data_IF_937735000876
#
_entry.id   IF_937735000876
#
_cell.length_a   1.000
_cell.length_b   1.000
_cell.length_c   1.000
_cell.angle_alpha   90.00
_cell.angle_beta   90.00
_cell.angle_gamma   90.00
#
_symmetry.space_group_name_H-M   'P 1'
#
loop_
_entity.id
_entity.type
_entity.pdbx_description
1 polymer ?
#
# COMPACT_ATOMS: atom_id res chain seq x y z
N UNK A 1 -7.64 15.95 -33.81
CA UNK A 1 -6.56 14.97 -33.35
C UNK A 1 -6.16 16.14 -32.08
N UNK A 2 -6.73 15.98 -30.93
CA UNK A 2 -6.70 16.25 -29.21
C UNK A 2 -5.12 15.15 -29.26
N UNK A 3 -4.09 16.15 -28.98
CA UNK A 3 -3.12 14.93 -27.83
C UNK A 3 -3.68 14.48 -26.94
N UNK A 4 -3.11 13.49 -26.40
CA UNK A 4 -3.07 12.45 -25.19
C UNK A 4 -3.12 13.95 -23.95
N UNK A 5 -3.57 13.93 -23.22
CA UNK A 5 -4.32 14.27 -21.66
C UNK A 5 -2.66 13.94 -20.90
N UNK A 6 -1.83 14.50 -21.01
CA UNK A 6 -0.29 13.78 -20.06
C UNK A 6 -0.63 14.55 -18.74
N UNK A 7 -1.78 14.60 -18.15
CA UNK A 7 -2.11 15.37 -16.58
C UNK A 7 -2.04 14.10 -15.98
N UNK A 8 -2.12 12.84 -16.10
CA UNK A 8 -1.89 11.75 -15.39
C UNK A 8 -0.75 11.46 -14.96
N UNK A 9 0.53 12.21 -15.47
CA UNK A 9 1.74 11.83 -14.84
C UNK A 9 2.28 12.72 -14.14
N UNK A 10 1.23 13.60 -13.78
CA UNK A 10 1.85 14.98 -13.08
C UNK A 10 1.63 14.75 -11.76
N UNK A 11 0.63 14.01 -11.04
CA UNK A 11 -0.23 13.69 -9.90
C UNK A 11 0.10 12.65 -9.07
N UNK A 12 1.65 11.77 -9.94
CA UNK A 12 1.78 10.21 -8.79
C UNK A 12 2.97 10.93 -7.84
N UNK A 13 3.99 12.03 -7.89
CA UNK A 13 5.25 12.17 -7.53
C UNK A 13 4.57 12.78 -6.36
N UNK A 14 3.48 13.71 -6.04
CA UNK A 14 3.12 14.51 -5.14
C UNK A 14 2.75 14.06 -4.01
N UNK A 15 2.48 12.90 -4.20
CA UNK A 15 1.21 12.14 -2.71
C UNK A 15 2.26 11.51 -2.30
N UNK A 16 3.65 11.84 -1.87
CA UNK A 16 4.48 10.63 -1.26
C UNK A 16 5.54 12.17 -0.54
N UNK A 17 5.08 12.92 0.30
CA UNK A 17 6.41 13.70 0.87
C UNK A 17 7.56 12.42 1.87
N UNK A 18 8.36 13.01 1.38
CA UNK A 18 9.72 12.14 2.34
C UNK A 18 9.96 12.66 3.00
N UNK A 19 10.26 12.51 4.18
CA UNK A 19 11.32 11.93 4.99
C UNK A 19 11.46 10.62 5.14
N UNK A 20 12.64 9.90 4.49
CA UNK A 20 13.37 8.63 4.61
C UNK A 20 14.48 8.89 5.25
N UNK A 21 14.04 8.56 6.41
CA UNK A 21 15.47 8.57 7.71
C UNK A 21 16.72 7.42 7.09
N UNK A 22 17.45 8.40 6.86
CA UNK A 22 18.79 8.71 6.23
C UNK A 22 19.46 7.05 6.86
N UNK A 23 19.25 6.49 7.71
CA UNK A 23 20.18 5.53 8.71
C UNK A 23 19.82 4.25 7.67
N UNK A 24 18.30 4.26 7.37
CA UNK A 24 17.60 2.60 6.72
C UNK A 24 17.93 2.27 5.28
N UNK A 25 18.09 4.18 4.18
CA UNK A 25 18.47 3.45 3.03
C UNK A 25 19.76 2.83 2.81
N UNK A 26 21.09 3.13 3.51
CA UNK A 26 22.27 3.10 3.94
C UNK A 26 22.44 1.58 3.79
N UNK A 27 21.63 0.81 4.97
CA UNK A 27 21.41 -0.83 5.53
C UNK A 27 20.91 -1.50 4.03
N UNK A 28 19.91 -0.62 3.48
CA UNK A 28 19.23 -1.21 2.36
C UNK A 28 20.19 -1.30 0.86
N UNK A 29 20.78 -0.42 0.53
CA UNK A 29 21.75 -0.56 -0.62
C UNK A 29 22.61 -1.29 -0.32
N UNK A 30 23.61 -1.86 0.70
CA UNK A 30 24.10 -2.93 1.41
C UNK A 30 23.76 -4.82 0.36
N UNK A 31 22.29 -4.47 0.80
CA UNK A 31 22.06 -5.91 0.29
C UNK A 31 21.24 -5.81 -1.22
N UNK A 32 20.47 -4.73 -1.23
CA UNK A 32 20.19 -4.48 -2.76
C UNK A 32 21.25 -4.34 -4.00
N UNK A 33 21.01 -5.30 -5.00
CA UNK A 33 21.70 -5.23 -6.45
C UNK A 33 22.03 -4.08 -6.89
N UNK A 34 22.81 -3.67 -7.52
CA UNK A 34 23.10 -2.53 -8.18
C UNK A 34 21.87 -2.05 -9.21
N UNK A 35 21.73 -2.77 -9.94
CA UNK A 35 20.33 -2.56 -11.16
C UNK A 35 19.17 -2.09 -10.06
N UNK A 36 18.91 -2.19 -8.83
CA UNK A 36 18.08 -1.85 -8.38
C UNK A 36 17.83 -0.96 -6.94
N UNK A 37 19.17 0.01 -7.07
CA UNK A 37 19.58 1.40 -6.55
C UNK A 37 18.28 2.65 -7.02
N UNK A 38 18.25 2.24 -8.43
CA UNK A 38 16.95 3.20 -8.48
C UNK A 38 15.34 3.63 -7.55
N UNK A 39 15.52 2.53 -7.03
CA UNK A 39 13.92 1.62 -6.20
C UNK A 39 14.08 1.50 -4.87
N UNK A 40 14.58 1.96 -4.11
CA UNK A 40 15.26 1.52 -2.71
C UNK A 40 14.27 2.21 -1.88
N UNK A 41 13.64 3.06 -1.90
CA UNK A 41 12.40 3.60 -1.71
C UNK A 41 11.72 2.11 -1.51
N UNK A 42 11.34 1.25 -2.80
CA UNK A 42 10.67 -0.09 -2.33
C UNK A 42 10.76 -1.17 -1.38
N UNK A 43 12.00 -0.85 -1.09
CA UNK A 43 12.84 -1.63 0.21
C UNK A 43 12.74 -0.88 1.75
N UNK A 44 11.95 0.20 1.53
CA UNK A 44 11.71 1.22 2.73
C UNK A 44 10.82 0.09 3.83
N UNK A 45 11.51 -0.09 4.98
CA UNK A 45 10.37 -0.82 5.70
C UNK A 45 8.76 0.76 6.49
N UNK A 46 9.14 1.44 6.52
CA UNK A 46 8.85 2.82 7.26
C UNK A 46 7.40 2.81 5.97
N UNK A 47 7.91 2.74 4.42
CA UNK A 47 7.06 3.05 3.38
C UNK A 47 6.04 1.80 2.62
N UNK A 48 6.79 0.57 3.29
CA UNK A 48 5.50 -1.04 3.11
C UNK A 48 4.85 -0.57 4.44
N UNK A 49 5.35 -0.26 5.95
CA UNK A 49 3.85 0.01 6.30
C UNK A 49 2.91 0.45 6.26
N UNK A 50 2.82 1.78 5.37
CA UNK A 50 2.03 2.34 4.80
C UNK A 50 1.05 1.98 3.73
N UNK A 51 0.06 2.16 3.97
CA UNK A 51 -1.32 1.92 3.41
C UNK A 51 -1.09 2.38 2.03
N UNK A 52 -0.94 2.20 0.83
CA UNK A 52 -0.44 2.12 -0.52
C UNK A 52 -1.87 3.70 -0.66
N UNK A 53 -1.46 4.15 -1.67
CA UNK A 53 -2.64 5.85 -2.42
C UNK A 53 -3.90 4.65 -3.19
N UNK A 54 -4.98 5.10 -3.00
CA UNK A 54 -6.21 4.39 -3.61
C UNK A 54 -5.52 4.77 -5.10
N UNK A 55 -5.13 3.94 -6.25
CA UNK A 55 -5.06 4.19 -7.40
C UNK A 55 -6.31 4.03 -8.52
N UNK A 56 -5.86 4.76 -9.44
CA UNK A 56 -7.04 4.56 -10.31
C UNK A 56 -7.52 3.10 -11.13
N UNK A 57 -6.54 2.21 -10.63
CA UNK A 57 -6.62 1.03 -11.36
C UNK A 57 -7.30 -0.06 -10.14
N UNK A 58 -7.71 0.57 -8.73
CA UNK A 58 -8.22 -0.01 -8.03
C UNK A 58 -9.64 -0.84 -8.42
N UNK A 59 -9.40 -1.99 -7.97
CA UNK A 59 -10.88 -3.20 -8.19
C UNK A 59 -11.76 -2.16 -7.62
N UNK A 60 -12.83 -1.41 -8.57
CA UNK A 60 -14.16 -0.57 -7.71
C UNK A 60 -15.10 -1.71 -7.70
N UNK A 61 -15.31 -1.77 -6.12
CA UNK A 61 -16.93 -2.10 -5.77
C UNK A 61 -18.00 -1.59 -6.18
N UNK A 62 -18.82 -1.66 -7.06
CA UNK A 62 -20.05 -1.24 -7.52
C UNK A 62 -20.69 -1.39 -6.28
N UNK A 63 -21.68 -0.90 -5.49
CA UNK A 63 -22.54 -0.73 -4.89
C UNK A 63 -23.87 -0.77 -5.41
N UNK A 64 -24.33 -1.98 -5.27
CA UNK A 64 -26.07 -2.04 -6.61
C UNK A 64 -26.62 -2.41 -5.29
N UNK A 65 -28.17 -2.30 -5.54
CA UNK A 65 -29.18 -2.71 -4.21
C UNK A 65 -29.27 -1.81 -2.81
N UNK A 66 -29.78 -2.82 -2.68
CA UNK A 66 -29.44 -2.56 -0.52
C UNK A 66 -28.49 -2.71 -0.61
N UNK A 67 -28.22 -1.91 1.16
CA UNK A 67 -27.27 -2.87 1.42
C UNK A 67 -26.99 -4.24 2.56
N UNK A 68 -26.10 -4.85 2.40
CA UNK A 68 -26.00 -6.28 3.28
C UNK A 68 -26.45 -6.16 4.51
N UNK A 69 -27.30 -7.06 4.54
CA UNK A 69 -27.70 -7.52 5.99
C UNK A 69 -26.49 -7.74 6.85
N UNK A 70 -26.32 -6.81 7.71
CA UNK A 70 -25.12 -7.11 8.96
C UNK A 70 -25.61 -8.73 9.44
N UNK A 71 -24.32 -9.53 8.84
CA UNK A 71 -24.35 -10.77 9.16
C UNK A 71 -23.56 -10.99 10.71
N UNK A 72 -23.51 -11.78 11.14
CA UNK A 72 -23.33 -12.68 12.54
C UNK A 72 -21.74 -13.02 12.43
N UNK A 73 -21.12 -12.55 13.10
CA UNK A 73 -19.86 -13.23 13.40
C UNK A 73 -19.69 -14.30 14.33
N UNK A 74 -19.43 -15.50 13.76
CA UNK A 74 -19.31 -16.51 14.55
C UNK A 74 -18.26 -16.79 15.77
N UNK A 75 -18.24 -17.27 16.55
CA UNK A 75 -17.88 -17.41 17.93
C UNK A 75 -16.89 -17.89 17.47
N UNK A 76 -15.18 -17.48 17.49
CA UNK A 76 -13.98 -18.45 17.47
C UNK A 76 -13.52 -18.85 18.58
N UNK A 77 -12.91 -20.09 18.47
CA UNK A 77 -12.20 -20.52 19.71
C UNK A 77 -11.42 -20.03 20.63
N UNK A 78 -10.38 -20.27 21.50
CA UNK A 78 -9.60 -19.39 22.28
C UNK A 78 -8.27 -19.40 21.36
N UNK A 79 -8.21 -20.39 20.58
CA UNK A 79 -6.60 -20.09 19.92
C UNK A 79 -6.64 -19.63 18.71
N UNK A 80 -8.10 -19.54 17.99
CA UNK A 80 -8.23 -19.05 16.84
C UNK A 80 -8.48 -17.25 16.74
N UNK A 81 -8.98 -16.86 17.74
CA UNK A 81 -9.37 -15.43 18.77
C UNK A 81 -8.00 -14.95 18.81
N UNK A 82 -7.13 -15.45 19.71
CA UNK A 82 -5.80 -15.14 19.93
C UNK A 82 -5.14 -15.21 19.08
N UNK A 83 -4.48 -15.75 18.17
CA UNK A 83 -3.99 -16.21 16.43
C UNK A 83 -4.70 -14.90 15.96
N UNK A 84 -6.09 -14.76 15.86
CA UNK A 84 -6.14 -13.72 14.77
C UNK A 84 -5.79 -11.94 15.18
N UNK A 85 -5.99 -12.33 17.01
CA UNK A 85 -5.93 -10.89 17.56
C UNK A 85 -4.00 -10.64 17.66
N UNK A 86 -3.22 -11.70 16.83
CA UNK A 86 -1.80 -11.78 17.42
C UNK A 86 -1.49 -10.97 15.60
N UNK A 87 -2.26 -11.22 14.66
CA UNK A 87 -2.06 -10.94 13.56
C UNK A 87 -2.26 -9.73 13.06
N UNK A 88 -3.62 -9.03 13.68
CA UNK A 88 -4.08 -7.55 13.71
C UNK A 88 -3.84 -6.27 14.22
#
# INVERSE_FOLDING_TARGET
MDPPDLSFHASLEDQWDEEEEPQEIGTVMKVVPPAYHKYLDVFSKVKAEKIPSHFPCDHHIKVEGLLPPAGFIDYLSNNESETLWAYI
#
